data_IF_752529703451
#
_entry.id   IF_752529703451
#
_cell.length_a   1.000
_cell.length_b   1.000
_cell.length_c   1.000
_cell.angle_alpha   90.00
_cell.angle_beta   90.00
_cell.angle_gamma   90.00
#
_symmetry.space_group_name_H-M   'P 1'
#
loop_
_entity.id
_entity.type
_entity.pdbx_description
1 polymer ?
#
# COMPACT_ATOMS: atom_id res chain seq x y z
N UNK A 1 -1.88 12.66 12.28
CA UNK A 1 -1.68 11.44 12.58
C UNK A 1 -0.44 10.92 12.84
N UNK A 2 -0.38 10.00 13.90
CA UNK A 2 1.49 9.42 13.90
C UNK A 2 1.24 7.72 13.51
N UNK A 3 2.24 7.37 13.14
CA UNK A 3 2.03 5.96 12.94
C UNK A 3 1.47 4.94 13.68
N UNK A 4 1.17 5.34 15.37
CA UNK A 4 0.35 3.68 15.62
C UNK A 4 -0.68 4.03 15.85
N UNK A 5 -1.66 5.51 15.46
CA UNK A 5 -2.99 5.95 14.69
C UNK A 5 -3.09 5.38 13.81
N UNK A 6 -2.48 5.53 12.90
CA UNK A 6 -2.76 5.00 11.48
C UNK A 6 -2.47 3.55 11.41
N UNK A 7 -2.13 2.94 12.10
CA UNK A 7 -1.90 1.08 12.07
C UNK A 7 -3.28 0.83 13.03
N UNK A 8 -3.22 1.41 14.04
CA UNK A 8 -5.12 1.11 14.48
C UNK A 8 -6.28 1.50 14.01
N UNK A 9 -6.04 2.74 13.22
CA UNK A 9 -7.13 2.65 12.15
C UNK A 9 -6.97 1.86 10.93
N UNK A 10 -6.38 1.35 10.13
CA UNK A 10 -5.72 0.59 9.68
C UNK A 10 -6.35 -0.81 9.86
N UNK A 11 -5.91 -0.88 11.13
CA UNK A 11 -6.78 -2.47 11.24
C UNK A 11 -7.93 -2.71 11.35
N UNK A 12 -8.76 -1.58 12.10
CA UNK A 12 -10.22 -1.13 12.14
C UNK A 12 -10.82 -1.52 10.75
N UNK A 13 -10.04 -0.73 9.95
CA UNK A 13 -10.52 -0.35 8.38
C UNK A 13 -10.91 -2.20 7.44
N UNK A 14 -9.89 -2.41 7.90
CA UNK A 14 -9.29 -3.97 7.41
C UNK A 14 -10.77 -4.94 7.92
N UNK A 15 -10.64 -4.71 9.42
CA UNK A 15 -12.04 -5.49 10.03
C UNK A 15 -13.43 -5.40 9.44
N UNK A 16 -13.38 -3.56 9.51
CA UNK A 16 -14.85 -3.54 8.66
C UNK A 16 -15.02 -3.66 6.94
N UNK A 17 -14.14 -3.90 6.33
CA UNK A 17 -13.54 -4.19 5.11
C UNK A 17 -14.54 -5.61 4.63
N UNK A 18 -13.46 -6.84 5.55
CA UNK A 18 -13.57 -7.76 5.67
C UNK A 18 -15.21 -8.77 6.48
N UNK A 19 -15.38 -7.74 6.67
CA UNK A 19 -16.57 -8.14 7.44
C UNK A 19 -17.76 -7.65 6.71
N UNK A 20 -17.72 -6.61 5.54
CA UNK A 20 -19.00 -6.39 4.48
C UNK A 20 -19.65 -5.05 5.54
N UNK A 21 -18.76 -5.03 6.68
CA UNK A 21 -19.40 -3.15 7.35
C UNK A 21 -19.52 -1.87 6.79
N UNK A 22 -18.54 -1.90 5.49
CA UNK A 22 -18.45 -1.25 5.07
C UNK A 22 -18.71 -0.63 3.62
N UNK A 23 -18.45 -0.04 2.55
CA UNK A 23 -19.24 0.19 0.74
C UNK A 23 -18.61 1.34 0.06
N UNK A 24 -17.42 1.74 0.93
CA UNK A 24 -16.84 2.61 -0.17
C UNK A 24 -15.90 2.04 -0.87
N UNK A 25 -15.07 3.27 -1.22
CA UNK A 25 -13.83 2.78 -2.63
C UNK A 25 -12.82 2.04 -1.95
N UNK A 26 -12.31 2.41 -0.88
CA UNK A 26 -11.29 2.00 -0.19
C UNK A 26 -11.57 0.58 0.34
N UNK A 27 -12.60 0.17 1.04
CA UNK A 27 -13.26 -1.02 1.40
C UNK A 27 -13.36 -1.88 0.35
N UNK A 28 -13.67 -1.40 -0.41
CA UNK A 28 -13.87 -2.30 -2.13
C UNK A 28 -12.31 -2.55 -2.56
N UNK A 29 -11.50 -1.67 -2.87
CA UNK A 29 -10.10 -1.85 -3.00
C UNK A 29 -9.32 -2.81 -1.87
N UNK A 30 -9.25 -2.73 -0.30
CA UNK A 30 -9.12 -3.46 0.16
C UNK A 30 -9.67 -5.06 -0.08
N UNK A 31 -10.71 -5.28 0.10
CA UNK A 31 -11.02 -6.43 -0.46
C UNK A 31 -10.46 -6.91 -1.64
N UNK A 32 -10.51 -6.30 -2.73
CA UNK A 32 -9.56 -7.06 -3.76
C UNK A 32 -8.95 -7.23 -3.71
N UNK A 33 -7.92 -6.42 -3.06
CA UNK A 33 -6.37 -7.01 -2.83
C UNK A 33 -6.56 -7.88 -1.73
N UNK A 34 -7.02 -7.83 -0.97
CA UNK A 34 -7.14 -9.34 0.43
C UNK A 34 -7.28 -10.66 -0.80
N UNK A 35 -8.09 -10.82 -1.48
CA UNK A 35 -8.33 -11.69 -2.47
C UNK A 35 -6.85 -12.31 -3.08
N UNK A 36 -5.79 -11.44 -3.35
CA UNK A 36 -4.84 -11.49 -4.18
C UNK A 36 -3.53 -11.87 -2.66
N UNK A 37 -3.54 -11.06 -1.96
CA UNK A 37 -2.47 -11.11 -0.74
C UNK A 37 -3.65 -11.15 0.55
N UNK A 38 -3.94 -12.18 1.30
CA UNK A 38 -4.54 -12.70 2.44
C UNK A 38 -3.69 -12.56 3.79
N UNK A 39 -2.70 -11.48 4.28
CA UNK A 39 -2.00 -11.10 4.71
C UNK A 39 -2.03 -10.03 5.80
N UNK A 40 -2.77 -10.16 6.60
CA UNK A 40 -3.83 -8.90 7.18
C UNK A 40 -2.25 -8.01 7.63
N UNK A 41 -1.32 -8.51 8.62
CA UNK A 41 -0.33 -6.95 9.33
C UNK A 41 0.14 -6.91 7.59
N UNK A 42 0.40 -7.05 6.81
CA UNK A 42 1.08 -6.23 5.48
C UNK A 42 0.23 -5.41 5.17
N UNK A 43 -1.46 -5.90 4.99
CA UNK A 43 -2.70 -4.80 4.28
C UNK A 43 -2.85 -3.36 5.42
N UNK A 44 -2.66 -4.06 6.99
CA UNK A 44 -2.77 -2.73 7.62
C UNK A 44 -1.66 -1.80 7.56
N UNK A 45 -0.37 -2.74 7.44
CA UNK A 45 0.51 -1.14 7.44
C UNK A 45 0.52 -0.71 6.27
N UNK A 46 -0.16 -1.45 4.83
CA UNK A 46 -0.07 -0.72 3.65
C UNK A 46 -1.03 0.49 3.80
N UNK A 47 -2.65 0.12 4.40
CA UNK A 47 -3.62 0.86 4.33
C UNK A 47 -3.04 2.02 5.21
N UNK A 48 -2.48 1.83 6.73
CA UNK A 48 -1.77 2.87 7.51
C UNK A 48 -0.96 4.22 6.85
N UNK A 49 -0.04 3.26 5.80
CA UNK A 49 0.53 4.90 4.55
C UNK A 49 -0.47 5.01 4.12
N UNK A 50 -1.36 4.77 3.02
CA UNK A 50 -2.09 5.48 2.64
C UNK A 50 -2.98 6.59 3.60
N UNK A 51 -3.37 6.40 4.42
CA UNK A 51 -4.15 6.94 5.80
C UNK A 51 -3.54 8.16 6.26
N UNK A 52 -1.74 8.05 5.94
CA UNK A 52 -1.02 8.99 6.63
C UNK A 52 -0.45 9.60 5.48
N UNK A 53 -1.24 9.56 4.01
CA UNK A 53 -0.99 10.52 2.71
C UNK A 53 0.32 9.90 2.16
N UNK A 54 1.25 9.14 2.19
CA UNK A 54 2.77 8.83 2.45
C UNK A 54 2.61 8.35 0.56
N UNK A 55 1.94 8.35 -0.04
CA UNK A 55 1.70 7.94 -1.50
C UNK A 55 1.51 9.10 -2.43
N UNK A 56 2.46 9.48 -3.08
CA UNK A 56 2.35 10.82 -4.05
C UNK A 56 3.12 10.16 -5.60
N UNK A 57 1.88 10.35 -6.55
CA UNK A 57 2.37 9.71 -8.02
C UNK A 57 3.15 10.51 -8.77
N UNK A 58 4.02 10.67 -9.11
CA UNK A 58 4.87 11.45 -10.25
C UNK A 58 4.41 11.71 -11.00
N UNK A 59 5.16 13.08 -11.64
CA UNK A 59 4.88 13.38 -12.80
C UNK A 59 5.07 12.51 -14.39
N UNK A 60 6.01 11.58 -14.18
CA UNK A 60 5.75 10.04 -14.91
C UNK A 60 5.12 9.03 -14.88
N UNK A 61 4.61 8.71 -16.18
CA UNK A 61 3.32 7.93 -16.13
C UNK A 61 3.95 6.77 -15.30
N UNK A 62 3.39 5.76 -14.10
CA UNK A 62 3.30 4.35 -14.06
C UNK A 62 5.01 4.35 -12.38
N UNK A 63 4.83 5.50 -12.17
CA UNK A 63 6.31 6.16 -10.51
C UNK A 63 5.03 6.68 -9.74
N UNK A 64 5.28 6.15 -8.62
CA UNK A 64 4.85 6.74 -7.38
C UNK A 64 6.08 7.07 -6.70
N UNK A 65 6.19 8.34 -5.61
CA UNK A 65 6.97 8.41 -4.34
C UNK A 65 6.11 7.92 -3.24
N UNK A 66 6.64 7.11 -2.05
CA UNK A 66 6.43 6.45 -0.97
C UNK A 66 6.99 7.24 0.16
N UNK A 67 6.32 8.38 0.81
CA UNK A 67 7.80 8.59 2.31
C UNK A 67 7.80 7.82 2.89
N UNK A 68 8.79 7.68 3.81
CA UNK A 68 9.43 6.83 4.51
C UNK A 68 8.57 7.55 6.07
N UNK A 69 8.16 6.34 6.68
CA UNK A 69 7.75 6.42 7.75
C UNK A 69 8.43 5.53 8.96
N UNK A 70 9.13 6.11 9.68
CA UNK A 70 10.22 5.38 11.02
C UNK A 70 9.62 4.56 12.05
N UNK A 71 8.36 4.93 12.25
CA UNK A 71 7.39 4.18 13.38
C UNK A 71 6.26 2.95 12.46
N UNK A 72 6.84 2.61 10.93
CA UNK A 72 6.54 1.63 10.38
C UNK A 72 7.66 0.57 9.52
N UNK A 73 9.05 0.91 10.26
CA UNK A 73 10.25 -0.25 10.04
C UNK A 73 11.15 0.87 8.75
N UNK A 74 10.66 1.81 8.05
CA UNK A 74 11.33 2.26 7.05
C UNK A 74 12.73 3.37 7.59
N UNK A 75 13.82 3.52 6.76
CA UNK A 75 14.84 3.62 7.04
C UNK A 75 15.64 4.99 6.27
N UNK A 76 14.87 4.75 4.96
CA UNK A 76 14.88 6.20 3.89
C UNK A 76 13.53 6.95 4.01
N UNK A 77 14.15 8.42 3.89
CA UNK A 77 13.02 9.16 3.87
C UNK A 77 12.05 9.22 2.30
N UNK A 78 12.24 8.55 1.89
CA UNK A 78 11.25 8.33 0.02
C UNK A 78 11.64 6.92 -0.64
N UNK A 79 11.02 6.44 -1.08
CA UNK A 79 10.98 5.09 -1.62
C UNK A 79 10.28 5.65 -3.22
N UNK A 80 10.75 4.97 -4.12
CA UNK A 80 10.29 5.23 -5.76
C UNK A 80 9.29 3.63 -5.69
N UNK A 81 8.60 3.64 -6.15
CA UNK A 81 7.31 2.34 -6.65
C UNK A 81 7.05 2.81 -8.31
N UNK A 82 7.69 1.81 -8.97
CA UNK A 82 7.61 1.82 -10.58
C UNK A 82 6.29 0.39 -10.89
N UNK A 83 5.59 0.99 -11.76
CA UNK A 83 4.73 -0.15 -12.07
C UNK A 83 5.49 -0.75 -13.68
N UNK A 84 5.97 -1.82 -13.72
CA UNK A 84 6.92 -2.05 -15.07
C UNK A 84 6.27 -3.37 -15.97
N UNK A 85 4.60 -3.25 -15.33
CA UNK A 85 4.13 -4.73 -16.19
C UNK A 85 4.37 -5.65 -16.20
N UNK A 86 3.84 -6.72 -16.69
CA UNK A 86 3.83 -8.34 -17.24
C UNK A 86 3.55 -9.00 -16.03
N UNK A 87 4.83 -10.32 -15.80
CA UNK A 87 4.65 -10.77 -14.50
C UNK A 87 5.38 -10.07 -13.78
N UNK A 88 6.16 -9.23 -13.85
CA UNK A 88 7.12 -8.42 -12.56
C UNK A 88 6.17 -7.25 -11.72
N UNK A 89 5.37 -6.98 -12.47
CA UNK A 89 4.49 -6.20 -11.41
C UNK A 89 4.43 -4.67 -11.64
N UNK A 90 5.40 -4.89 -10.17
CA UNK A 90 5.50 -3.50 -9.51
C UNK A 90 6.96 -3.89 -9.07
N UNK A 91 8.01 -2.71 -9.30
CA UNK A 91 9.32 -2.12 -8.36
C UNK A 91 9.21 -1.39 -7.67
N UNK A 92 10.22 -1.64 -6.25
CA UNK A 92 9.98 -0.72 -5.13
C UNK A 92 11.60 -0.44 -5.36
N UNK A 93 12.24 0.74 -4.53
CA UNK A 93 13.43 1.05 -4.72
C UNK A 93 13.78 0.45 -3.02
N UNK A 94 12.94 -0.14 -2.50
CA UNK A 94 13.21 -0.84 -0.59
C UNK A 94 14.14 -2.57 -0.78
N UNK A 95 13.30 -3.04 -2.24
CA UNK A 95 14.46 -4.41 -3.10
C UNK A 95 15.73 -4.49 -2.84
N UNK A 96 16.68 -3.30 -3.38
CA UNK A 96 17.69 -3.12 -3.39
C UNK A 96 18.56 -2.79 -2.30
N UNK A 97 18.47 -3.21 -1.46
CA UNK A 97 19.26 -3.71 0.36
C UNK A 97 19.35 -4.91 0.29
N UNK A 98 20.12 -5.25 1.12
CA UNK A 98 20.76 -6.54 1.43
C UNK A 98 19.81 -7.73 1.76
N UNK A 99 18.47 -7.23 1.88
CA UNK A 99 17.52 -8.10 2.19
C UNK A 99 16.62 -8.15 1.06
N UNK A 100 16.90 -8.01 -0.32
CA UNK A 100 16.06 -7.43 -1.79
C UNK A 100 15.39 -8.45 -1.97
N UNK A 101 15.57 -9.76 -2.37
CA UNK A 101 15.70 -11.12 -3.02
C UNK A 101 13.75 -11.42 -1.88
N UNK A 102 14.39 -11.73 -0.72
CA UNK A 102 13.31 -11.95 -0.11
C UNK A 102 12.05 -10.62 -0.33
N UNK A 103 12.58 -9.90 0.00
CA UNK A 103 10.44 -8.85 -0.12
C UNK A 103 10.44 -8.37 -1.51
N UNK A 104 11.13 -9.21 -2.53
CA UNK A 104 10.76 -9.15 -3.83
C UNK A 104 9.62 -10.47 -4.04
N UNK A 105 9.77 -11.59 -3.20
CA UNK A 105 9.16 -12.52 -3.52
C UNK A 105 7.92 -12.32 -2.50
N UNK A 106 7.82 -11.39 -1.48
CA UNK A 106 6.74 -11.22 -0.81
C UNK A 106 5.82 -9.67 -1.18
N UNK A 107 6.36 -8.70 -1.81
CA UNK A 107 5.78 -7.47 -2.81
C UNK A 107 5.85 -6.49 -0.94
N UNK A 108 6.10 -5.29 -1.35
CA UNK A 108 6.56 -4.79 0.52
C UNK A 108 5.08 -4.03 0.40
N UNK A 109 5.25 -3.15 1.87
CA UNK A 109 3.80 -2.46 2.19
C UNK A 109 4.06 -1.10 1.33
N UNK A 110 5.24 -0.40 0.68
CA UNK A 110 4.95 0.28 -0.32
C UNK A 110 4.34 0.39 -1.53
N UNK A 111 4.76 -1.07 -2.24
CA UNK A 111 3.87 -1.17 -3.44
C UNK A 111 2.36 -1.78 -2.77
N UNK A 112 2.34 -2.31 -1.76
CA UNK A 112 0.56 -2.51 -0.96
C UNK A 112 -0.33 -1.35 -1.16
N UNK A 113 1.09 -0.09 -0.74
CA UNK A 113 0.08 1.32 -0.74
C UNK A 113 -0.26 2.01 -1.99
N UNK A 114 0.73 1.86 -3.02
CA UNK A 114 0.47 2.21 -4.32
C UNK A 114 -0.79 1.26 -4.82
N UNK A 115 -0.97 -0.04 -4.84
CA UNK A 115 -1.75 -0.60 -5.20
C UNK A 115 -3.14 -0.68 -4.82
N UNK A 116 -3.79 -0.13 -3.76
CA UNK A 116 -4.54 0.44 -2.73
C UNK A 116 -5.08 2.28 -3.20
N UNK A 117 -3.89 2.71 -3.57
CA UNK A 117 -3.80 3.91 -4.26
C UNK A 117 -4.51 4.01 -5.45
N UNK A 118 -3.96 3.31 -6.15
CA UNK A 118 -4.68 3.05 -7.50
C UNK A 118 -6.05 2.45 -7.35
N UNK A 119 -6.39 1.62 -6.78
CA UNK A 119 -7.76 0.81 -6.67
C UNK A 119 -8.62 2.02 -6.10
N UNK A 120 -8.75 2.65 -5.58
CA UNK A 120 -9.07 3.36 -4.80
C UNK A 120 -9.78 4.65 -5.68
N UNK A 121 -8.67 5.16 -6.40
CA UNK A 121 -8.88 6.42 -7.56
C UNK A 121 -9.60 5.68 -8.50
N UNK A 122 -9.23 4.28 -9.49
CA UNK A 122 -9.88 3.96 -10.22
C UNK A 122 -11.47 3.73 -9.89
N UNK A 123 -12.26 3.63 -8.61
CA UNK A 123 -13.58 2.73 -8.12
C UNK A 123 -13.73 4.59 -7.64
N UNK A 124 -13.04 5.73 -7.20
CA UNK A 124 -13.94 6.45 -6.94
C UNK A 124 -14.46 7.39 -8.21
N UNK A 125 -13.72 6.87 -9.45
CA UNK A 125 -13.84 7.76 -10.85
C UNK A 125 -15.05 6.58 -11.39
N UNK A 126 -15.50 5.63 -10.55
CA UNK A 126 -16.74 4.56 -10.97
C UNK A 126 -18.06 5.06 -10.58
N UNK A 127 -17.79 6.04 -9.39
CA UNK A 127 -19.04 6.44 -8.48
C UNK A 127 -19.48 7.42 -9.01
#
# INVERSE_FOLDING_TARGET
MDAAEALRRAELLLESALSGRCGDSLCEAVRELHAVFPRRSWLARSIARLLLGTVRPSRLPGLWYVEGVRGLGDWKAVYTVEYVGGEEGYRCSCYSSTFGYARRSRVCTHVGAVMLYRRQLKLGERA
#
